data_IF_005618093383
#
_entry.id   IF_005618093383
#
_cell.length_a   1.000
_cell.length_b   1.000
_cell.length_c   1.000
_cell.angle_alpha   90.00
_cell.angle_beta   90.00
_cell.angle_gamma   90.00
#
_symmetry.space_group_name_H-M   'P 1'
#
loop_
_entity.id
_entity.type
_entity.pdbx_description
1 polymer ?
#
# COMPACT_ATOMS: atom_id res chain seq x y z
N UNK A 1 1.29 0.12 -2.33
CA UNK A 1 1.39 0.96 -3.45
C UNK A 1 1.64 0.69 -4.62
N UNK A 2 3.19 0.98 -4.90
CA UNK A 2 3.66 0.96 -6.10
C UNK A 2 3.10 -0.68 -6.86
N UNK A 3 3.47 -1.39 -6.36
CA UNK A 3 3.23 -2.89 -6.99
C UNK A 3 1.43 -2.66 -7.32
N UNK A 4 0.50 -2.58 -6.79
CA UNK A 4 -0.60 -2.50 -6.98
C UNK A 4 -0.87 -1.30 -8.15
N UNK A 5 -0.76 -0.77 -8.01
CA UNK A 5 -0.80 0.81 -8.95
C UNK A 5 -0.08 0.44 -10.16
N UNK A 6 0.99 -0.12 -10.35
CA UNK A 6 1.34 -0.66 -11.86
C UNK A 6 0.80 -1.93 -12.01
N UNK A 7 0.18 -2.71 -11.93
CA UNK A 7 -0.82 -3.85 -12.47
C UNK A 7 -1.84 -3.05 -12.90
N UNK A 8 -2.59 -2.12 -11.81
CA UNK A 8 -4.15 -1.61 -12.16
C UNK A 8 -3.60 -0.35 -13.41
N UNK A 9 -2.35 -0.24 -13.87
CA UNK A 9 -2.55 0.96 -15.04
C UNK A 9 -1.80 0.14 -15.89
N UNK A 10 -1.09 -0.94 -16.20
CA UNK A 10 -0.88 -1.95 -17.27
C UNK A 10 -2.08 -3.03 -17.31
N UNK A 11 -2.76 -3.43 -16.47
CA UNK A 11 -4.11 -4.20 -17.02
C UNK A 11 -5.05 -3.22 -17.88
N UNK A 12 -5.33 -2.34 -17.18
CA UNK A 12 -7.09 -1.40 -17.40
C UNK A 12 -6.22 0.48 -17.40
N UNK A 13 -5.27 0.61 -17.70
CA UNK A 13 -4.61 1.94 -17.88
C UNK A 13 -5.87 2.78 -16.52
N UNK A 14 -4.58 3.49 -15.45
CA UNK A 14 -5.00 4.33 -14.25
C UNK A 14 -5.20 6.04 -14.90
N UNK A 15 -6.32 6.62 -14.82
CA UNK A 15 -6.51 7.94 -15.18
C UNK A 15 -6.27 8.71 -13.76
N UNK A 16 -6.57 7.98 -12.42
CA UNK A 16 -6.46 9.29 -11.30
C UNK A 16 -6.85 7.86 -10.17
N UNK A 17 -5.88 8.22 -9.27
CA UNK A 17 -5.92 7.41 -8.10
C UNK A 17 -5.74 8.30 -7.26
N UNK A 18 -6.56 7.97 -5.95
CA UNK A 18 -5.77 8.29 -4.47
C UNK A 18 -6.17 7.19 -3.37
N UNK A 19 -5.48 7.73 -2.61
CA UNK A 19 -5.30 6.76 -1.17
C UNK A 19 -5.32 7.19 0.22
N UNK A 20 -5.71 6.12 0.74
CA UNK A 20 -5.54 6.61 2.21
C UNK A 20 -4.73 5.42 3.20
N UNK A 21 -3.95 5.68 3.57
CA UNK A 21 -2.96 4.73 4.38
C UNK A 21 -3.25 4.39 5.94
N UNK A 22 -4.71 3.56 5.87
CA UNK A 22 -4.47 3.22 7.65
C UNK A 22 -3.14 2.43 8.03
N UNK A 23 -2.36 3.20 8.92
CA UNK A 23 -1.15 2.87 9.20
C UNK A 23 -1.24 2.75 11.00
N UNK A 24 -0.41 1.93 10.89
CA UNK A 24 0.08 1.77 12.49
C UNK A 24 1.07 2.79 13.24
N UNK A 25 1.05 3.29 14.11
CA UNK A 25 1.73 4.41 14.72
C UNK A 25 3.07 3.78 15.02
N UNK A 26 4.28 4.94 14.58
CA UNK A 26 5.64 4.62 14.65
C UNK A 26 6.42 5.13 16.11
N UNK A 27 7.61 5.41 16.39
CA UNK A 27 8.43 5.51 16.87
C UNK A 27 8.64 6.81 16.89
N UNK A 28 8.42 7.50 15.80
CA UNK A 28 7.81 9.57 15.87
C UNK A 28 6.70 9.99 16.14
N UNK A 29 5.62 9.07 16.76
CA UNK A 29 4.33 9.57 18.36
C UNK A 29 5.00 9.28 19.31
N UNK A 30 3.81 10.06 20.45
CA UNK A 30 4.25 9.90 21.86
C UNK A 30 3.07 9.28 22.00
N UNK A 31 3.38 8.45 23.76
CA UNK A 31 2.36 7.80 24.40
C UNK A 31 1.83 9.07 25.09
N UNK A 32 1.87 9.92 25.14
CA UNK A 32 0.88 11.07 26.09
C UNK A 32 1.32 11.94 24.97
N UNK A 33 -0.31 13.08 25.06
CA UNK A 33 -0.23 14.09 24.49
C UNK A 33 1.43 15.16 24.67
N UNK A 34 2.04 15.70 23.63
CA UNK A 34 3.32 16.37 23.80
C UNK A 34 3.25 17.61 22.51
N UNK A 35 3.83 18.54 22.40
CA UNK A 35 4.06 19.25 21.62
C UNK A 35 5.01 19.27 20.75
N UNK A 36 4.54 19.27 19.22
CA UNK A 36 5.44 18.45 18.30
C UNK A 36 4.76 19.92 17.18
N UNK A 37 6.54 19.84 15.99
CA UNK A 37 5.76 20.04 14.91
C UNK A 37 4.31 20.19 13.98
N UNK A 38 4.70 19.13 13.54
CA UNK A 38 3.08 18.36 13.68
C UNK A 38 2.35 17.98 14.34
N UNK A 39 1.44 19.54 14.81
CA UNK A 39 0.83 18.97 15.97
C UNK A 39 -0.28 17.94 16.31
N UNK A 40 -0.70 17.00 15.26
CA UNK A 40 -1.71 16.06 15.36
C UNK A 40 -1.15 14.57 16.23
N UNK A 41 0.56 14.64 15.33
CA UNK A 41 1.25 13.63 15.65
C UNK A 41 1.69 13.55 16.93
N UNK A 42 1.85 14.94 17.94
CA UNK A 42 1.96 14.73 19.04
C UNK A 42 1.00 14.57 20.12
N UNK A 43 -0.39 14.08 19.47
CA UNK A 43 -1.58 12.53 20.54
C UNK A 43 -1.01 11.77 20.81
N UNK A 44 -1.74 11.24 21.66
CA UNK A 44 -1.33 9.72 22.19
C UNK A 44 -1.62 8.79 21.49
N UNK A 45 -0.49 8.13 21.05
CA UNK A 45 -1.12 7.13 19.97
C UNK A 45 -1.45 6.05 19.58
N UNK A 46 -1.76 5.45 20.96
CA UNK A 46 -2.47 3.79 21.26
C UNK A 46 -3.32 4.38 21.60
N UNK A 47 -4.10 5.49 21.75
CA UNK A 47 -5.62 6.29 21.73
C UNK A 47 -6.36 6.67 21.09
N UNK A 48 -5.28 7.03 19.39
CA UNK A 48 -5.95 7.99 18.92
C UNK A 48 -6.10 7.53 17.32
N UNK A 49 -6.70 7.99 16.88
CA UNK A 49 -6.71 7.95 15.27
C UNK A 49 -5.93 9.32 14.73
N UNK A 50 -5.03 9.28 14.15
CA UNK A 50 -4.33 10.86 13.76
C UNK A 50 -3.88 10.68 12.30
N UNK A 51 -4.71 11.77 11.69
CA UNK A 51 -4.77 12.13 10.38
C UNK A 51 -3.61 13.01 10.54
N UNK A 52 -2.76 12.30 8.95
CA UNK A 52 -1.21 13.27 8.59
C UNK A 52 -1.41 12.94 7.10
N UNK A 53 -0.42 13.94 6.28
CA UNK A 53 -0.18 13.39 5.29
C UNK A 53 1.04 12.49 4.76
N UNK A 54 1.25 11.78 3.84
CA UNK A 54 1.99 10.92 2.98
C UNK A 54 2.98 11.08 2.22
N UNK A 55 3.95 10.71 2.09
CA UNK A 55 4.41 11.16 0.98
C UNK A 55 4.78 9.70 -0.25
N UNK A 56 3.76 8.80 0.02
CA UNK A 56 3.86 6.87 -0.74
C UNK A 56 3.20 7.69 -2.57
N UNK A 57 2.53 8.37 -2.38
CA UNK A 57 1.91 9.02 -3.55
C UNK A 57 3.30 9.54 -4.91
N UNK A 58 3.76 10.55 -3.97
CA UNK A 58 4.69 11.14 -4.89
C UNK A 58 5.79 10.32 -5.04
N UNK A 59 6.50 9.44 -4.03
CA UNK A 59 7.30 8.08 -3.93
C UNK A 59 7.09 7.19 -4.94
N UNK A 60 5.73 6.96 -5.03
CA UNK A 60 5.57 6.32 -6.05
C UNK A 60 5.47 6.87 -7.44
N UNK A 61 5.24 7.95 -7.43
CA UNK A 61 4.96 8.62 -8.98
C UNK A 61 6.81 8.50 -10.15
N UNK A 62 7.54 8.65 -8.85
CA UNK A 62 8.87 8.20 -9.22
C UNK A 62 9.53 7.25 -9.61
N UNK A 63 8.36 5.93 -9.33
CA UNK A 63 8.96 4.64 -9.54
C UNK A 63 8.18 4.12 -10.65
N UNK A 64 6.91 4.82 -10.83
CA UNK A 64 5.83 5.08 -12.05
C UNK A 64 5.45 6.46 -12.39
N UNK A 65 6.87 6.49 -13.51
CA UNK A 65 6.48 8.28 -14.52
C UNK A 65 5.55 8.22 -14.79
N UNK A 66 4.37 7.47 -15.83
CA UNK A 66 3.09 7.38 -16.56
C UNK A 66 2.22 7.64 -15.40
N UNK A 67 1.79 7.65 -13.71
CA UNK A 67 1.24 7.95 -12.74
C UNK A 67 1.71 8.91 -12.35
N UNK A 68 2.65 10.11 -12.70
CA UNK A 68 3.48 11.04 -11.85
C UNK A 68 1.98 12.12 -12.38
N UNK A 69 2.05 12.99 -10.95
CA UNK A 69 0.92 13.54 -11.07
C UNK A 69 -0.40 13.22 -11.38
N UNK A 70 -0.73 11.95 -11.51
CA UNK A 70 -2.19 11.20 -11.00
C UNK A 70 -2.49 10.84 -10.21
N UNK A 71 -1.64 10.78 -9.13
CA UNK A 71 -2.05 9.99 -7.27
C UNK A 71 -1.65 10.90 -6.83
N UNK A 72 -2.67 11.16 -5.75
CA UNK A 72 -2.18 12.06 -4.49
C UNK A 72 -2.76 10.83 -3.46
N UNK A 73 -2.66 11.37 -1.69
CA UNK A 73 -3.32 10.90 -0.71
C UNK A 73 -3.12 11.31 0.63
N UNK A 74 -3.45 10.52 1.60
CA UNK A 74 -3.23 11.00 2.92
C UNK A 74 -3.05 9.76 3.75
N UNK A 75 -3.04 10.01 5.31
CA UNK A 75 -2.79 8.84 5.95
C UNK A 75 -3.69 9.09 7.26
N UNK A 76 -4.02 8.20 8.14
CA UNK A 76 -4.70 8.00 9.12
C UNK A 76 -3.71 7.01 10.05
N UNK A 77 -2.95 7.26 11.49
CA UNK A 77 -2.45 6.97 12.10
C UNK A 77 -3.41 5.96 12.82
N UNK A 78 -3.32 5.10 13.27
CA UNK A 78 -4.38 4.03 14.21
C UNK A 78 -3.41 3.30 15.64
N UNK A 79 -4.55 2.51 16.51
CA UNK A 79 -3.58 2.35 17.61
C UNK A 79 -3.24 1.07 17.58
N UNK A 80 -2.55 0.38 16.19
CA UNK A 80 -2.18 -0.88 16.22
C UNK A 80 -0.51 -0.70 16.09
N UNK A 81 0.42 -1.39 16.84
CA UNK A 81 2.47 -0.94 17.23
C UNK A 81 2.69 -1.41 16.09
N UNK A 82 2.04 -2.72 14.70
CA UNK A 82 2.34 -2.72 13.48
C UNK A 82 1.32 -3.85 12.35
N UNK A 83 1.60 -3.37 11.41
CA UNK A 83 0.36 -3.68 10.51
C UNK A 83 -0.63 -3.14 9.88
N UNK A 84 -0.53 -2.65 8.32
CA UNK A 84 -1.10 -1.22 8.01
C UNK A 84 -1.87 -1.69 6.89
N UNK A 85 -2.30 -1.03 6.23
CA UNK A 85 -3.18 -1.27 5.36
C UNK A 85 -3.25 0.21 3.83
N UNK A 86 -3.07 0.03 3.00
CA UNK A 86 -3.51 0.91 1.75
C UNK A 86 -4.21 1.12 1.22
N UNK A 87 -5.67 1.72 1.57
CA UNK A 87 -6.55 1.81 0.84
C UNK A 87 -6.68 2.48 -0.57
N UNK A 88 -6.58 1.83 -1.69
CA UNK A 88 -6.33 2.31 -3.23
C UNK A 88 -7.60 2.52 -3.71
N UNK A 89 -8.27 3.63 -4.46
CA UNK A 89 -9.14 4.04 -4.70
C UNK A 89 -8.73 4.38 -6.15
N UNK A 90 -9.08 3.93 -7.79
CA UNK A 90 -8.34 4.64 -8.96
C UNK A 90 -9.82 4.81 -9.68
N UNK A 91 -9.76 5.35 -10.71
CA UNK A 91 -10.34 5.68 -11.69
C UNK A 91 -10.05 4.98 -13.10
N UNK A 92 -10.18 3.96 -13.26
CA UNK A 92 -9.68 3.42 -14.77
C UNK A 92 -9.68 3.64 -16.25
N UNK A 93 -9.31 3.25 -17.05
CA UNK A 93 -10.13 3.79 -18.34
C UNK A 93 -10.64 2.78 -19.07
N UNK A 94 -11.10 1.33 -18.96
CA UNK A 94 -11.47 0.13 -19.61
C UNK A 94 -12.94 -0.15 -18.39
N UNK A 95 -13.93 -0.72 -18.72
CA UNK A 95 -14.57 -1.29 -17.70
C UNK A 95 -13.90 -2.56 -16.92
N UNK A 96 -14.15 -2.53 -15.86
CA UNK A 96 -13.55 -3.62 -15.11
C UNK A 96 -14.85 -4.62 -13.86
N UNK A 97 -14.59 -5.82 -13.81
CA UNK A 97 -15.10 -6.56 -12.65
C UNK A 97 -13.56 -6.66 -11.87
N UNK A 98 -14.60 -6.91 -10.19
CA UNK A 98 -14.09 -7.06 -9.22
C UNK A 98 -12.67 -8.43 -9.12
N UNK A 99 -13.40 -9.51 -9.72
CA UNK A 99 -12.97 -10.69 -9.95
C UNK A 99 -12.01 -10.55 -11.36
N UNK A 100 -12.14 -9.47 -12.29
CA UNK A 100 -10.80 -9.17 -13.40
C UNK A 100 -9.59 -8.88 -12.50
N UNK A 101 -10.11 -7.33 -11.82
CA UNK A 101 -9.33 -6.77 -10.99
C UNK A 101 -8.05 -8.10 -10.57
N UNK A 102 -9.20 -8.62 -9.51
CA UNK A 102 -8.29 -9.70 -8.49
C UNK A 102 -7.73 -10.73 -9.79
N UNK A 103 -7.97 -11.26 -10.30
CA UNK A 103 -7.38 -12.07 -11.38
C UNK A 103 -5.95 -11.32 -12.03
N UNK A 104 -6.13 -10.05 -12.32
CA UNK A 104 -4.59 -9.67 -12.91
C UNK A 104 -3.76 -9.23 -12.08
N UNK A 105 -4.29 -8.89 -10.74
CA UNK A 105 -3.18 -8.95 -9.50
C UNK A 105 -3.04 -10.29 -9.06
N UNK A 106 -3.65 -11.39 -9.39
CA UNK A 106 -3.25 -12.41 -9.20
C UNK A 106 -2.27 -13.44 -9.73
N UNK A 107 -2.70 -12.76 -11.36
CA UNK A 107 -1.26 -13.19 -12.28
C UNK A 107 -0.04 -12.45 -12.44
N UNK A 108 -0.13 -11.23 -11.90
CA UNK A 108 0.76 -10.35 -11.62
C UNK A 108 1.88 -10.87 -10.30
N UNK A 109 1.40 -11.13 -9.89
CA UNK A 109 1.69 -12.03 -8.29
C UNK A 109 2.43 -13.57 -8.44
N UNK A 110 2.10 -14.12 -9.81
CA UNK A 110 2.65 -14.99 -9.43
C UNK A 110 3.96 -15.10 -10.48
N UNK A 111 4.13 -13.86 -11.42
CA UNK A 111 5.21 -13.72 -12.39
C UNK A 111 6.44 -12.43 -11.82
N UNK A 112 7.29 -12.51 -12.26
CA UNK A 112 8.74 -11.41 -12.00
C UNK A 112 7.72 -10.17 -12.84
N UNK A 113 8.26 -9.07 -12.49
CA UNK A 113 8.95 -8.68 -11.25
C UNK A 113 8.27 -8.63 -9.50
N UNK A 114 7.00 -9.33 -9.75
CA UNK A 114 6.05 -8.96 -8.40
C UNK A 114 6.36 -10.18 -7.95
N UNK A 115 6.08 -11.71 -8.29
CA UNK A 115 6.50 -12.55 -6.95
C UNK A 115 7.81 -12.63 -6.13
N UNK A 116 6.82 -12.75 -4.84
CA UNK A 116 7.22 -12.46 -3.68
C UNK A 116 8.06 -10.92 -3.13
N UNK A 117 6.89 -10.07 -4.21
CA UNK A 117 6.81 -8.57 -3.55
C UNK A 117 5.46 -8.26 -3.46
N UNK A 118 4.31 -9.04 -4.37
CA UNK A 118 2.77 -8.79 -4.51
C UNK A 118 2.17 -10.15 -3.67
N UNK A 119 1.26 -10.20 -3.06
CA UNK A 119 0.47 -11.24 -2.72
C UNK A 119 -0.99 -10.99 -2.77
N UNK A 120 -1.78 -12.06 -3.54
CA UNK A 120 -3.25 -12.18 -3.21
C UNK A 120 -3.86 -12.77 -2.46
N UNK A 121 -4.79 -12.61 -1.22
CA UNK A 121 -5.52 -13.53 -0.77
C UNK A 121 -7.15 -13.31 -0.53
N UNK A 122 -7.84 -14.61 -0.28
CA UNK A 122 -9.12 -14.33 -0.30
C UNK A 122 -9.21 -14.79 1.05
N UNK A 123 -8.22 -14.79 2.43
CA UNK A 123 -8.29 -15.33 3.73
C UNK A 123 -8.87 -13.80 4.26
N UNK A 124 -9.53 -14.37 5.14
CA UNK A 124 -10.29 -13.25 5.95
C UNK A 124 -8.94 -12.49 6.83
N UNK A 125 -8.12 -11.69 6.22
CA UNK A 125 -6.90 -11.65 7.37
C UNK A 125 -7.40 -10.26 8.03
N UNK A 126 -7.06 -10.38 9.14
CA UNK A 126 -6.75 -8.87 10.00
C UNK A 126 -4.90 -8.36 9.99
N UNK A 127 -4.95 -7.35 10.38
CA UNK A 127 -3.73 -6.35 10.53
C UNK A 127 -2.55 -7.39 11.66
N UNK A 128 -3.20 -8.57 12.55
CA UNK A 128 -2.44 -8.91 13.09
C UNK A 128 -1.56 -10.17 12.45
N UNK A 129 -2.20 -10.76 11.72
CA UNK A 129 -2.37 -12.16 10.83
C UNK A 129 -0.98 -11.33 9.63
N UNK A 130 -0.79 -10.67 9.65
CA UNK A 130 -0.01 -10.10 8.04
C UNK A 130 1.46 -10.04 9.12
N UNK A 131 1.70 -9.56 10.66
CA UNK A 131 3.12 -9.48 11.12
C UNK A 131 3.55 -10.29 10.57
N UNK A 132 4.93 -10.21 10.09
CA UNK A 132 6.21 -10.69 9.87
C UNK A 132 5.94 -11.84 8.60
N UNK A 133 4.65 -11.23 7.46
CA UNK A 133 4.73 -11.54 6.19
C UNK A 133 5.64 -10.65 5.13
N UNK A 134 6.90 -11.32 4.57
CA UNK A 134 7.68 -10.68 3.87
C UNK A 134 7.43 -9.42 2.57
N UNK A 135 6.18 -10.00 2.08
CA UNK A 135 5.44 -9.29 1.16
C UNK A 135 5.28 -7.58 0.83
N UNK A 136 5.68 -6.59 -0.09
CA UNK A 136 4.89 -5.18 -0.01
C UNK A 136 4.04 -4.78 0.11
N UNK A 137 3.10 -5.61 -0.21
CA UNK A 137 1.88 -5.72 -0.55
C UNK A 137 0.43 -7.22 -0.72
N UNK A 138 0.08 -7.49 -0.04
CA UNK A 138 -0.86 -7.92 -0.05
C UNK A 138 -2.52 -7.72 -0.11
N UNK A 139 -2.85 -8.23 -1.57
CA UNK A 139 -4.06 -7.79 -2.08
C UNK A 139 -5.43 -8.09 -1.00
N UNK A 140 -5.97 -7.51 -0.33
CA UNK A 140 -7.37 -8.54 0.03
C UNK A 140 -8.72 -8.69 -1.30
N UNK A 141 -8.62 -9.43 -1.68
CA UNK A 141 -9.56 -10.08 -2.47
C UNK A 141 -10.72 -10.11 -2.42
N UNK A 142 -11.29 -10.29 -1.18
CA UNK A 142 -13.11 -10.25 -0.41
C UNK A 142 -12.94 -9.02 -0.72
N UNK A 143 -12.24 -7.58 0.05
CA UNK A 143 -12.78 -6.33 0.12
C UNK A 143 -12.64 -5.29 -1.88
N UNK A 144 -11.98 -5.91 -2.58
CA UNK A 144 -12.21 -5.47 -3.75
C UNK A 144 -13.46 -4.96 -4.35
N UNK A 145 -13.71 -3.46 -4.56
CA UNK A 145 -15.04 -3.20 -4.86
C UNK A 145 -14.85 -2.02 -5.93
N UNK A 146 -15.59 -2.68 -7.21
CA UNK A 146 -16.25 -1.79 -8.59
C UNK A 146 -17.66 -0.56 -8.20
N UNK A 147 -17.33 0.17 -8.54
CA UNK A 147 -18.20 1.09 -8.49
C UNK A 147 -18.64 1.78 -9.97
N UNK A 148 -19.55 1.60 -10.63
CA UNK A 148 -19.80 2.14 -11.99
C UNK A 148 -18.94 1.99 -13.33
N UNK A 149 -18.20 0.65 -12.55
CA UNK A 149 -17.67 -0.15 -13.95
C UNK A 149 -16.09 0.17 -14.03
N UNK A 150 -15.71 1.35 -13.59
CA UNK A 150 -14.50 1.82 -13.72
C UNK A 150 -13.57 2.46 -12.57
N UNK A 151 -14.60 2.74 -11.27
CA UNK A 151 -13.91 3.20 -9.85
C UNK A 151 -13.74 2.17 -9.41
N UNK A 152 -12.59 1.59 -8.93
CA UNK A 152 -11.47 0.53 -8.30
C UNK A 152 -11.25 1.23 -6.91
N UNK A 153 -12.12 0.35 -5.99
CA UNK A 153 -11.45 0.05 -4.57
C UNK A 153 -10.67 -1.02 -4.43
N UNK A 154 -9.05 -0.87 -3.79
CA UNK A 154 -8.76 -2.37 -3.73
C UNK A 154 -7.87 -1.70 -2.09
N UNK A 155 -8.17 -3.18 -1.57
CA UNK A 155 -7.19 -2.86 -0.26
C UNK A 155 -5.75 -3.75 -0.13
N UNK A 156 -4.77 -3.08 0.54
CA UNK A 156 -3.26 -4.05 0.43
C UNK A 156 -2.84 -3.85 2.08
N UNK A 157 -2.91 -4.75 2.27
CA UNK A 157 -2.62 -4.98 3.76
C UNK A 157 -0.71 -5.21 3.42
N UNK A 158 0.55 -4.47 3.91
CA UNK A 158 1.29 -4.79 4.07
C UNK A 158 1.85 -4.62 5.38
N UNK A 159 3.04 -5.25 5.99
CA UNK A 159 3.72 -5.05 7.61
C UNK A 159 4.75 -4.00 6.68
N UNK A 160 4.54 -2.79 8.01
CA UNK A 160 5.40 -1.62 7.87
C UNK A 160 6.90 -1.84 8.29
N UNK A 161 6.65 -2.82 8.69
CA UNK A 161 8.29 -2.88 9.64
C UNK A 161 9.28 -4.05 8.63
N UNK A 162 8.49 -5.67 8.13
CA UNK A 162 9.52 -6.33 7.95
C UNK A 162 9.34 -6.32 6.46
N UNK A 163 8.05 -6.16 6.17
CA UNK A 163 8.21 -6.18 4.53
C UNK A 163 9.01 -4.97 4.32
N UNK A 164 8.97 -4.07 4.26
CA UNK A 164 9.85 -2.83 4.22
C UNK A 164 11.58 -3.01 4.15
N UNK A 165 11.64 -3.97 5.44
CA UNK A 165 13.13 -4.44 5.68
C UNK A 165 13.34 -5.60 4.81
N UNK A 166 12.59 -6.68 4.44
CA UNK A 166 12.80 -7.59 3.65
C UNK A 166 13.51 -6.80 1.91
N UNK A 167 12.74 -5.96 1.77
CA UNK A 167 12.96 -4.73 0.50
C UNK A 167 14.28 -4.40 0.24
N UNK A 168 14.51 -3.86 1.72
CA UNK A 168 15.89 -3.30 1.78
C UNK A 168 16.99 -4.19 1.77
N UNK A 169 16.89 -5.28 2.12
CA UNK A 169 17.82 -6.89 2.02
C UNK A 169 17.54 -6.70 0.19
N UNK A 170 16.48 -7.69 -0.11
CA UNK A 170 16.80 -7.70 -1.61
C UNK A 170 17.47 -6.42 -2.30
N UNK A 171 17.07 -5.13 -2.18
CA UNK A 171 17.92 -4.11 -3.03
C UNK A 171 19.44 -3.76 -2.68
N UNK A 172 19.51 -4.08 -1.35
CA UNK A 172 21.16 -4.07 -1.38
C UNK A 172 21.69 -5.88 -2.40
N UNK A 173 21.39 -6.86 -2.12
CA UNK A 173 21.93 -7.70 -2.56
C UNK A 173 21.83 -7.49 -4.43
N UNK A 174 21.34 -7.10 -4.95
CA UNK A 174 20.38 -6.66 -6.13
C UNK A 174 21.67 -5.32 -6.27
N UNK A 175 21.95 -4.53 -5.85
CA UNK A 175 23.43 -3.83 -5.58
C UNK A 175 24.54 -4.69 -5.82
N UNK A 176 25.07 -5.34 -4.74
CA UNK A 176 26.02 -6.19 -4.81
C UNK A 176 26.00 -6.67 -6.03
N UNK A 177 25.06 -7.86 -6.75
CA UNK A 177 25.58 -8.58 -7.78
C UNK A 177 25.67 -7.91 -8.73
N UNK A 178 25.36 -6.64 -9.06
CA UNK A 178 25.79 -5.62 -10.15
C UNK A 178 26.73 -5.07 -10.08
N UNK A 179 28.25 -4.68 -9.36
CA UNK A 179 29.29 -5.05 -9.04
C UNK A 179 29.95 -5.71 -8.57
N UNK A 180 29.69 -7.34 -9.19
CA UNK A 180 30.31 -8.19 -9.61
C UNK A 180 30.81 -8.47 -10.78
#
# INVERSE_FOLDING_TARGET
LAPVAKVLHESFGVEHLMITTVHAYTSSQTLMDTPMRKRRRGRAAAVSMVPTSTGAAKATGLVLPELAGRMDGMAVRVPVPDGSLTDIVATLKTDVTAEGVNAALAAASSKPPLKGVLRVTDEALVSRDILGDPHSSIVDAESTIVLRDRVVKVLAWYDNEWGYSSRLVDFAGAIAGRGA
#
